data_IF_674099796998
#
_entry.id   IF_674099796998
#
_cell.length_a   1.000
_cell.length_b   1.000
_cell.length_c   1.000
_cell.angle_alpha   90.00
_cell.angle_beta   90.00
_cell.angle_gamma   90.00
#
_symmetry.space_group_name_H-M   'P 1'
#
loop_
_entity.id
_entity.type
_entity.pdbx_description
1 polymer ?
#
# COMPACT_ATOMS: atom_id res chain seq x y z
N UNK A 1 9.04 -3.63 -38.99
CA UNK A 1 10.14 -3.79 -39.54
C UNK A 1 10.88 -4.54 -39.94
N UNK A 2 11.14 -5.58 -38.83
CA UNK A 2 11.83 -6.54 -37.98
C UNK A 2 10.81 -8.34 -38.30
N UNK A 3 9.74 -8.25 -39.11
CA UNK A 3 8.56 -9.20 -39.02
C UNK A 3 8.03 -8.85 -40.54
N UNK A 4 8.55 -8.09 -41.50
CA UNK A 4 7.31 -7.65 -42.98
C UNK A 4 8.97 -8.40 -43.75
N UNK A 5 9.68 -8.56 -43.66
CA UNK A 5 10.83 -9.29 -44.37
C UNK A 5 11.14 -10.74 -44.00
N UNK A 6 10.28 -11.44 -43.14
CA UNK A 6 10.38 -12.96 -42.91
C UNK A 6 9.39 -13.67 -43.19
N UNK A 7 9.18 -14.70 -43.66
CA UNK A 7 8.08 -15.93 -44.23
C UNK A 7 7.29 -15.76 -43.52
N UNK A 8 5.73 -15.83 -44.29
CA UNK A 8 4.38 -15.77 -43.55
C UNK A 8 4.49 -16.40 -42.18
N UNK A 9 5.10 -17.67 -42.23
CA UNK A 9 4.60 -18.85 -41.13
C UNK A 9 5.75 -18.58 -39.74
N UNK A 10 7.11 -18.24 -40.66
CA UNK A 10 7.70 -17.71 -39.25
C UNK A 10 7.23 -16.75 -38.45
N UNK A 11 6.68 -15.64 -39.01
CA UNK A 11 6.12 -13.98 -38.51
C UNK A 11 5.12 -14.61 -38.09
N UNK A 12 4.47 -15.47 -38.20
CA UNK A 12 3.17 -16.02 -37.34
C UNK A 12 3.22 -17.06 -35.98
N UNK A 13 4.60 -17.86 -36.06
CA UNK A 13 5.20 -18.33 -35.11
C UNK A 13 5.17 -17.66 -34.18
N UNK A 14 6.70 -16.59 -34.26
CA UNK A 14 6.67 -15.11 -33.66
C UNK A 14 5.74 -14.74 -32.29
N UNK A 15 4.76 -14.20 -33.29
CA UNK A 15 3.18 -13.33 -32.97
C UNK A 15 2.78 -14.66 -31.59
N UNK A 16 2.67 -16.18 -32.50
CA UNK A 16 1.88 -16.93 -31.06
C UNK A 16 2.57 -17.08 -29.81
N UNK A 17 3.74 -17.20 -30.07
CA UNK A 17 5.03 -17.37 -29.13
C UNK A 17 5.15 -16.20 -28.01
N UNK A 18 5.03 -14.86 -28.98
CA UNK A 18 4.46 -13.40 -27.50
C UNK A 18 3.44 -13.70 -27.51
N UNK A 19 2.58 -14.20 -28.01
CA UNK A 19 1.05 -13.77 -27.32
C UNK A 19 0.79 -15.14 -26.37
N UNK A 20 1.55 -16.40 -26.36
CA UNK A 20 1.68 -17.04 -25.10
C UNK A 20 2.96 -16.70 -23.85
N UNK A 21 3.57 -15.93 -24.54
CA UNK A 21 4.55 -15.33 -23.34
C UNK A 21 3.82 -14.45 -22.81
N UNK A 22 3.18 -13.57 -22.82
CA UNK A 22 2.15 -12.12 -22.71
C UNK A 22 1.33 -13.45 -21.46
N UNK A 23 -0.03 -14.31 -22.18
CA UNK A 23 -0.68 -15.22 -21.16
C UNK A 23 0.04 -15.67 -20.14
N UNK A 24 1.28 -16.36 -20.05
CA UNK A 24 1.77 -17.05 -19.11
C UNK A 24 2.19 -16.05 -18.28
N UNK A 25 2.98 -14.66 -18.48
CA UNK A 25 3.54 -13.57 -17.71
C UNK A 25 2.59 -13.12 -17.06
N UNK A 26 1.17 -13.03 -17.67
CA UNK A 26 -0.16 -12.17 -16.98
C UNK A 26 -0.82 -13.17 -16.12
N UNK A 27 -0.83 -14.48 -16.38
CA UNK A 27 -1.18 -15.16 -15.09
C UNK A 27 0.20 -15.61 -13.94
N UNK A 28 1.10 -15.54 -14.19
CA UNK A 28 2.43 -15.29 -13.36
C UNK A 28 2.01 -14.11 -12.29
N UNK A 29 1.79 -13.10 -13.02
CA UNK A 29 1.60 -12.17 -12.43
C UNK A 29 0.51 -11.73 -11.14
N UNK A 30 -0.81 -12.66 -11.75
CA UNK A 30 -1.94 -12.78 -11.17
C UNK A 30 -1.57 -13.93 -9.74
N UNK A 31 -0.71 -14.85 -10.57
CA UNK A 31 -0.24 -16.01 -9.10
C UNK A 31 0.33 -15.12 -7.81
N UNK A 32 1.24 -14.13 -8.39
CA UNK A 32 1.87 -13.57 -7.27
C UNK A 32 1.59 -11.67 -6.79
N UNK A 33 0.76 -11.63 -7.32
CA UNK A 33 0.08 -10.22 -6.70
C UNK A 33 -1.47 -10.44 -6.13
N UNK A 34 -1.36 -9.98 -4.65
CA UNK A 34 -2.98 -10.29 -4.11
C UNK A 34 -3.97 -9.42 -4.99
N UNK A 35 -4.12 -9.71 -6.15
CA UNK A 35 -4.94 -8.70 -7.29
C UNK A 35 -6.81 -8.88 -6.60
N UNK A 36 -7.20 -9.97 -5.84
CA UNK A 36 -8.18 -10.20 -5.46
C UNK A 36 -8.14 -10.02 -3.86
N UNK A 37 -7.26 -9.98 -3.13
CA UNK A 37 -7.48 -9.87 -1.51
C UNK A 37 -8.22 -9.13 -1.00
N UNK A 38 -8.72 -9.36 0.08
CA UNK A 38 -9.74 -8.17 0.51
C UNK A 38 -9.37 -7.20 1.10
N UNK A 39 -8.48 -7.46 1.49
CA UNK A 39 -6.93 -6.58 2.33
C UNK A 39 -6.76 -5.50 1.07
N UNK A 40 -6.02 -5.96 0.46
CA UNK A 40 -5.96 -4.76 -1.02
C UNK A 40 -7.20 -4.05 -1.24
N UNK A 41 -8.45 -4.61 -1.37
CA UNK A 41 -9.54 -3.90 -1.76
C UNK A 41 -9.84 -2.79 -0.70
N UNK A 42 -9.74 -3.01 0.74
CA UNK A 42 -9.88 -2.03 2.02
C UNK A 42 -8.79 -0.98 2.16
N UNK A 43 -7.37 -1.12 1.32
CA UNK A 43 -6.98 -0.02 1.66
C UNK A 43 -7.43 0.93 0.71
N UNK A 44 -8.41 0.78 -0.63
CA UNK A 44 -8.82 2.35 -0.86
C UNK A 44 -9.33 3.22 0.05
N UNK A 45 -9.86 2.63 1.40
CA UNK A 45 -10.19 3.90 2.27
C UNK A 45 -8.98 4.97 2.54
N UNK A 46 -7.71 4.47 2.65
CA UNK A 46 -6.81 5.55 2.20
C UNK A 46 -6.88 7.48 1.40
N UNK A 47 -7.70 6.72 0.15
CA UNK A 47 -8.05 7.92 -0.84
C UNK A 47 -8.80 9.04 -0.32
N UNK A 48 -8.80 10.06 -0.93
CA UNK A 48 -9.22 11.52 -0.20
C UNK A 48 -10.63 11.13 -0.45
N UNK A 49 -11.17 10.80 -1.84
CA UNK A 49 -11.78 10.44 -2.35
C UNK A 49 -12.84 9.86 -1.88
N UNK A 50 -12.54 8.72 -1.01
CA UNK A 50 -13.03 7.80 -0.45
C UNK A 50 -13.51 8.04 1.33
N UNK A 51 -12.36 8.88 1.68
CA UNK A 51 -12.25 9.30 3.01
C UNK A 51 -13.14 10.07 3.30
N UNK A 52 -13.80 11.28 2.26
CA UNK A 52 -14.41 12.20 2.06
C UNK A 52 -15.65 12.32 1.46
N UNK A 53 -15.83 10.84 0.73
CA UNK A 53 -17.24 10.82 -0.05
C UNK A 53 -18.54 10.24 1.01
N UNK A 54 -19.51 10.72 0.64
CA UNK A 54 -20.71 10.81 1.87
C UNK A 54 -21.22 9.52 1.52
N UNK A 55 -21.17 9.07 -0.27
CA UNK A 55 -22.13 7.69 -0.21
C UNK A 55 -21.32 6.67 -0.09
N UNK A 56 -20.04 6.52 -1.10
CA UNK A 56 -18.97 5.03 -1.06
C UNK A 56 -19.05 4.95 0.29
N UNK A 57 -18.90 5.65 1.43
CA UNK A 57 -18.31 5.25 2.55
C UNK A 57 -19.53 4.24 3.43
N UNK A 58 -20.75 4.12 3.09
CA UNK A 58 -21.67 2.88 3.23
C UNK A 58 -20.98 1.56 2.86
N UNK A 59 -20.27 1.66 2.11
CA UNK A 59 -19.92 0.27 1.70
C UNK A 59 -18.64 -0.14 2.19
N UNK A 60 -17.80 1.17 2.93
CA UNK A 60 -16.50 0.59 4.01
C UNK A 60 -17.26 1.40 4.76
N UNK A 61 -17.98 0.78 5.79
CA UNK A 61 -18.65 0.76 7.27
C UNK A 61 -17.50 0.60 8.44
N UNK A 62 -16.73 -0.87 7.90
CA UNK A 62 -15.55 -1.10 8.91
C UNK A 62 -14.48 -1.83 8.31
N UNK A 63 -13.42 -1.23 9.12
CA UNK A 63 -11.85 -1.25 8.68
C UNK A 63 -11.63 -2.67 9.41
N UNK A 64 -12.57 -3.61 9.85
CA UNK A 64 -12.46 -4.61 10.58
C UNK A 64 -11.19 -5.69 9.97
N UNK A 65 -11.42 -5.75 8.56
CA UNK A 65 -10.32 -6.76 7.85
C UNK A 65 -9.41 -6.01 8.07
N UNK A 66 -8.78 -4.85 8.02
CA UNK A 66 -7.48 -4.39 8.01
C UNK A 66 -7.39 -4.12 9.86
N UNK A 67 -7.99 -4.08 10.68
CA UNK A 67 -7.93 -3.97 12.39
C UNK A 67 -7.37 -5.52 12.87
N UNK A 68 -7.82 -6.65 11.96
CA UNK A 68 -7.57 -8.08 12.07
C UNK A 68 -5.97 -8.67 11.55
N UNK A 69 -6.04 -7.78 10.45
CA UNK A 69 -4.61 -7.75 9.49
C UNK A 69 -3.29 -7.83 10.44
N UNK A 70 -3.42 -6.31 11.56
CA UNK A 70 -2.84 -5.95 12.33
C UNK A 70 -2.69 -5.52 13.98
N UNK A 71 -3.74 -7.06 14.00
CA UNK A 71 -4.10 -6.68 15.98
C UNK A 71 -4.93 -5.94 16.50
N UNK A 72 -5.25 -5.35 15.53
CA UNK A 72 -5.91 -3.88 16.19
C UNK A 72 -7.63 -3.90 16.20
N UNK A 73 -8.30 -5.34 16.35
CA UNK A 73 -9.59 -5.82 16.87
C UNK A 73 -10.58 -4.87 18.26
N UNK A 74 -8.87 -5.12 19.48
CA UNK A 74 -9.58 -4.55 19.74
C UNK A 74 -9.82 -2.61 20.37
N UNK A 75 -9.43 -2.28 19.14
CA UNK A 75 -9.75 -0.79 18.88
C UNK A 75 -10.62 -0.57 18.14
N UNK A 76 -11.04 -1.58 17.16
CA UNK A 76 -12.22 -1.66 15.92
C UNK A 76 -13.21 -0.50 16.10
N UNK A 77 -13.80 -0.27 17.56
CA UNK A 77 -15.13 0.19 17.08
C UNK A 77 -14.88 1.71 17.54
N UNK A 78 -13.83 1.95 18.13
CA UNK A 78 -13.31 3.13 18.41
C UNK A 78 -12.53 4.11 16.52
N UNK A 79 -11.70 2.59 15.41
CA UNK A 79 -11.66 3.40 14.91
C UNK A 79 -12.67 3.65 13.96
N UNK A 80 -13.70 2.47 13.90
CA UNK A 80 -14.65 2.53 12.83
C UNK A 80 -15.94 4.07 13.01
N UNK A 81 -15.33 4.24 14.71
CA UNK A 81 -16.62 5.72 15.27
C UNK A 81 -15.83 7.44 14.53
N UNK A 82 -14.22 7.36 14.71
CA UNK A 82 -13.59 8.20 14.48
C UNK A 82 -13.46 8.67 12.53
N UNK A 83 -13.66 6.87 12.00
CA UNK A 83 -13.45 7.27 10.48
C UNK A 83 -15.06 7.63 10.15
N UNK A 84 -16.17 7.02 10.73
CA UNK A 84 -17.38 7.97 10.38
C UNK A 84 -17.64 9.22 11.00
N UNK A 85 -16.61 9.59 12.05
CA UNK A 85 -16.95 11.29 12.02
C UNK A 85 -16.06 12.06 11.14
N UNK A 86 -14.61 11.28 10.47
CA UNK A 86 -13.79 12.52 9.85
C UNK A 86 -14.85 13.21 8.99
N UNK A 87 -15.54 12.96 7.86
CA UNK A 87 -16.15 13.90 6.91
C UNK A 87 -16.47 14.85 7.56
N UNK A 88 -17.15 14.80 8.56
CA UNK A 88 -17.69 15.94 9.23
C UNK A 88 -17.28 16.92 10.19
N UNK A 89 -16.13 16.04 10.51
CA UNK A 89 -15.11 17.20 11.41
C UNK A 89 -14.61 18.55 10.56
N UNK A 90 -13.73 18.57 8.67
CA UNK A 90 -13.58 19.33 8.15
C UNK A 90 -14.97 20.24 7.67
N UNK A 91 -14.90 21.16 7.22
CA UNK A 91 -15.55 22.09 6.23
C UNK A 91 -14.85 21.56 4.85
N UNK A 92 -15.80 22.02 3.98
CA UNK A 92 -15.77 21.94 2.72
C UNK A 92 -14.35 22.46 1.48
N UNK A 93 -13.90 23.75 2.30
CA UNK A 93 -13.32 24.33 1.88
C UNK A 93 -11.24 23.49 2.31
N UNK A 94 -11.37 22.92 3.51
CA UNK A 94 -10.66 22.05 3.98
C UNK A 94 -10.25 20.98 3.53
N UNK A 95 -11.47 20.61 3.16
CA UNK A 95 -11.50 18.97 1.96
C UNK A 95 -10.86 19.27 1.10
N UNK A 96 -11.40 20.74 0.30
CA UNK A 96 -10.28 21.19 -1.12
C UNK A 96 -9.24 20.91 -0.90
N UNK A 97 -8.50 21.41 -0.01
CA UNK A 97 -7.33 21.42 0.14
C UNK A 97 -6.51 20.30 0.68
N UNK A 98 -7.08 19.42 1.42
CA UNK A 98 -6.46 17.89 2.20
C UNK A 98 -6.98 17.20 0.37
N UNK A 99 -7.55 17.26 -0.01
CA UNK A 99 -7.97 16.52 -1.40
C UNK A 99 -6.81 16.72 -2.65
N UNK A 100 -6.29 18.17 -2.40
CA UNK A 100 -4.82 18.90 -3.53
C UNK A 100 -3.61 18.22 -2.49
N UNK A 101 -3.37 18.02 -1.42
CA UNK A 101 -2.16 17.58 -1.01
C UNK A 101 -1.63 16.04 -1.64
N UNK A 102 -0.57 15.51 -1.33
CA UNK A 102 -0.14 13.98 -1.52
C UNK A 102 -0.91 13.34 -0.04
N UNK A 103 -0.61 11.98 -0.16
CA UNK A 103 -1.66 10.63 0.38
C UNK A 103 -0.62 11.45 1.91
N UNK A 104 0.52 11.09 1.92
CA UNK A 104 1.31 11.10 3.57
C UNK A 104 0.99 12.90 4.41
N UNK A 105 0.62 13.35 3.37
CA UNK A 105 0.66 15.09 3.88
C UNK A 105 -0.73 15.12 3.70
N UNK A 106 -1.96 14.72 3.17
CA UNK A 106 -3.26 14.88 3.86
C UNK A 106 -3.49 14.05 5.32
N UNK A 107 -2.94 12.90 5.33
CA UNK A 107 -2.95 12.05 6.64
C UNK A 107 -2.42 12.68 7.71
N UNK A 108 -0.91 13.20 7.66
CA UNK A 108 -0.28 13.62 8.47
C UNK A 108 -1.13 15.49 8.93
N UNK A 109 -1.78 16.29 8.33
CA UNK A 109 -2.81 17.21 8.38
C UNK A 109 -3.80 16.62 9.09
N UNK A 110 -4.80 15.85 8.81
CA UNK A 110 -5.69 15.36 9.23
C UNK A 110 -5.28 14.82 11.24
N UNK A 111 -4.55 14.31 10.93
CA UNK A 111 -4.25 14.14 12.61
C UNK A 111 -3.52 14.99 13.31
N UNK A 112 -3.15 16.35 12.69
CA UNK A 112 -2.79 17.46 13.84
C UNK A 112 -4.36 18.03 14.45
N UNK A 113 -5.25 17.66 13.94
CA UNK A 113 -6.71 18.11 14.35
C UNK A 113 -6.77 17.88 15.55
N UNK A 114 -7.00 18.50 16.62
CA UNK A 114 -7.19 18.36 18.36
C UNK A 114 -8.65 18.87 18.72
N UNK A 115 -9.32 18.13 19.30
CA UNK A 115 -10.39 18.71 20.03
C UNK A 115 -10.35 19.43 20.78
N UNK A 116 -9.71 19.43 22.13
CA UNK A 116 -9.00 20.74 23.17
C UNK A 116 -7.26 20.76 22.79
N UNK A 117 -6.75 21.27 23.36
CA UNK A 117 -5.03 21.36 23.69
C UNK A 117 -4.93 19.69 23.80
N UNK A 118 -3.81 19.29 23.39
CA UNK A 118 -3.35 18.02 23.37
C UNK A 118 -4.26 16.75 23.63
N UNK A 119 -5.38 17.14 23.23
CA UNK A 119 -6.60 15.74 22.75
C UNK A 119 -6.49 15.87 21.14
N UNK A 120 -5.83 15.05 20.60
CA UNK A 120 -5.85 14.71 19.13
C UNK A 120 -7.73 13.96 19.08
N UNK A 121 -8.17 14.17 18.10
CA UNK A 121 -9.84 13.97 17.88
C UNK A 121 -9.73 12.46 17.00
N UNK A 122 -8.33 12.02 16.26
CA UNK A 122 -8.15 10.78 15.18
C UNK A 122 -7.21 9.97 15.65
N UNK A 123 -6.72 10.30 16.61
CA UNK A 123 -5.52 8.41 17.51
C UNK A 123 -5.53 7.59 16.90
N UNK A 124 -6.56 6.73 17.30
CA UNK A 124 -6.52 5.30 16.58
C UNK A 124 -6.52 5.06 15.33
N UNK A 125 -7.33 5.97 14.44
CA UNK A 125 -7.34 6.12 13.09
C UNK A 125 -5.65 6.52 12.65
N UNK A 126 -5.56 6.92 13.32
CA UNK A 126 -3.85 7.05 13.38
C UNK A 126 -2.90 6.01 12.95
N UNK A 127 -3.22 5.61 14.52
CA UNK A 127 -2.69 3.71 14.26
C UNK A 127 -2.39 3.17 13.39
N UNK A 128 -3.70 3.19 12.64
CA UNK A 128 -4.14 2.19 11.40
C UNK A 128 -3.54 2.77 10.19
N UNK A 129 -3.87 4.13 10.12
CA UNK A 129 -3.41 4.64 8.81
C UNK A 129 -1.44 4.68 8.95
N UNK A 130 -0.86 4.67 9.85
CA UNK A 130 0.49 4.79 10.41
C UNK A 130 0.62 3.48 9.76
N UNK A 131 0.16 2.36 10.26
CA UNK A 131 0.63 0.75 9.77
C UNK A 131 0.46 0.43 8.40
N UNK A 132 -0.84 0.90 7.89
CA UNK A 132 -0.81 0.98 6.49
C UNK A 132 0.06 1.72 5.41
N UNK A 133 0.52 2.87 6.29
CA UNK A 133 1.28 3.61 5.23
C UNK A 133 2.74 3.31 5.16
N UNK A 134 3.28 2.56 6.20
CA UNK A 134 4.36 1.79 6.46
C UNK A 134 4.94 0.39 5.27
N UNK A 135 3.63 -0.40 4.66
CA UNK A 135 3.62 -1.26 3.87
C UNK A 135 4.49 -0.78 2.50
N UNK A 136 5.28 -1.70 2.49
CA UNK A 136 6.28 -1.52 1.10
C UNK A 136 5.08 -1.66 0.00
N UNK A 137 4.70 -0.33 -0.51
CA UNK A 137 3.88 -0.09 -1.64
C UNK A 137 4.69 -0.48 -3.06
N UNK A 138 5.64 -1.22 -3.03
CA UNK A 138 6.01 -1.76 -3.96
C UNK A 138 6.86 -2.69 -3.68
N UNK A 139 7.42 -3.77 -4.45
CA UNK A 139 8.05 -4.95 -4.69
C UNK A 139 9.57 -4.42 -5.00
N UNK A 140 10.20 -2.83 -6.04
CA UNK A 140 10.50 -2.54 -6.66
C UNK A 140 11.67 -1.80 -5.09
N UNK A 141 11.05 -0.80 -3.95
CA UNK A 141 11.59 -0.47 -2.62
C UNK A 141 11.71 -2.52 -1.56
N UNK A 142 11.12 -3.06 -1.71
CA UNK A 142 11.76 -4.24 -1.02
C UNK A 142 12.52 -4.69 -1.60
N UNK A 143 13.36 -4.83 -2.80
CA UNK A 143 14.00 -5.40 -4.03
C UNK A 143 15.06 -4.23 -3.46
N UNK A 144 15.21 -3.08 -3.40
CA UNK A 144 16.28 -1.88 -2.87
C UNK A 144 17.10 -2.27 -1.40
N UNK A 145 15.84 -2.60 -1.16
CA UNK A 145 16.58 -3.14 0.49
C UNK A 145 17.07 -4.48 0.43
N UNK A 146 16.23 -5.60 0.01
CA UNK A 146 17.44 -6.54 -0.47
C UNK A 146 18.31 -6.30 -1.34
N UNK A 147 17.97 -5.91 -2.32
CA UNK A 147 19.73 -5.39 -3.17
C UNK A 147 20.77 -4.85 -2.65
N UNK A 148 20.49 -3.81 -0.80
CA UNK A 148 21.72 -3.86 -0.29
C UNK A 148 21.52 -5.24 0.60
N UNK A 149 20.82 -5.88 1.33
CA UNK A 149 21.43 -6.97 2.06
C UNK A 149 21.85 -7.88 0.95
N UNK A 150 21.75 -7.88 -0.22
CA UNK A 150 22.42 -8.71 -1.33
C UNK A 150 24.20 -7.94 -1.33
N UNK A 151 23.92 -7.30 -1.88
CA UNK A 151 25.37 -6.32 -1.52
C UNK A 151 26.03 -6.08 -0.40
N UNK A 152 25.36 -6.45 0.70
CA UNK A 152 26.26 -6.30 2.51
C UNK A 152 26.96 -8.10 1.98
N UNK A 153 26.13 -8.80 2.00
CA UNK A 153 26.64 -10.70 1.71
C UNK A 153 27.05 -10.84 0.40
N UNK A 154 27.27 -10.25 -0.86
CA UNK A 154 27.92 -10.89 -2.01
C UNK A 154 28.99 -9.80 -1.77
N UNK A 155 29.56 -8.60 -1.90
CA UNK A 155 30.56 -7.80 -2.06
C UNK A 155 31.95 -8.02 -0.92
N UNK A 156 31.37 -8.11 0.19
CA UNK A 156 31.92 -8.62 1.48
C UNK A 156 31.72 -10.18 1.95
N UNK A 157 32.94 -10.90 0.96
CA UNK A 157 33.07 -12.21 1.78
C UNK A 157 33.87 -11.93 3.50
N UNK A 158 32.66 -11.90 4.51
CA UNK A 158 32.87 -11.55 5.32
C UNK A 158 31.78 -12.58 5.75
N UNK A 159 32.15 -13.67 6.80
CA UNK A 159 31.06 -15.03 7.43
C UNK A 159 30.75 -14.46 8.32
N UNK A 160 29.74 -13.39 8.02
CA UNK A 160 28.50 -12.71 8.70
C UNK A 160 27.38 -13.71 9.64
N UNK A 161 27.65 -14.23 10.44
CA UNK A 161 26.56 -15.27 11.04
C UNK A 161 24.86 -14.69 10.93
N UNK A 162 23.64 -15.32 10.61
CA UNK A 162 22.41 -14.86 10.18
C UNK A 162 22.11 -13.90 10.98
N UNK A 163 22.40 -14.24 12.39
CA UNK A 163 21.57 -13.53 13.28
C UNK A 163 22.43 -12.00 13.55
N UNK A 164 23.68 -11.71 12.90
CA UNK A 164 24.64 -10.17 12.54
C UNK A 164 23.71 -9.77 11.29
N UNK A 165 23.42 -10.55 10.39
CA UNK A 165 22.49 -10.43 9.49
C UNK A 165 21.43 -9.60 9.70
N UNK A 166 20.51 -10.23 10.11
CA UNK A 166 19.33 -9.79 11.21
C UNK A 166 19.30 -8.61 12.20
N UNK A 167 20.30 -8.55 12.68
CA UNK A 167 20.59 -7.35 13.41
C UNK A 167 20.82 -6.26 12.66
N UNK A 168 21.60 -6.18 11.53
CA UNK A 168 21.94 -5.25 10.77
C UNK A 168 20.63 -4.14 9.91
N UNK A 169 19.96 -5.50 9.84
CA UNK A 169 19.04 -4.93 9.11
C UNK A 169 17.71 -3.98 9.67
N UNK A 170 18.08 -4.60 10.95
CA UNK A 170 17.12 -3.71 12.22
C UNK A 170 17.48 -3.00 12.67
N UNK A 171 19.38 -2.67 12.35
CA UNK A 171 19.56 -1.10 12.35
C UNK A 171 19.54 0.07 11.64
N UNK A 172 19.35 -0.14 10.39
CA UNK A 172 19.27 0.02 9.21
C UNK A 172 17.81 0.77 8.67
N UNK A 173 16.77 0.26 9.31
CA UNK A 173 15.25 0.47 9.15
C UNK A 173 15.13 1.33 10.33
#
# INVERSE_FOLDING_TARGET
IFLDNCDSDIAQKVKINCLEFYKVAAVEIMNRLPYCDEFMLNLKFLSPEIAFAKDIRLEIHELNTICEKFDLMHLAARISSEWLFLPFFFKDEQKQHLCSLTLEKMWAEIFKSEYSPGSPVFDNLKILVDLVLILPHSNAEAERTFSNVTDIVTKKRNRIGSDTVAAICKLHL
#
